data_IF_974478675993
#
_entry.id   IF_974478675993
#
_cell.length_a   1.000
_cell.length_b   1.000
_cell.length_c   1.000
_cell.angle_alpha   90.00
_cell.angle_beta   90.00
_cell.angle_gamma   90.00
#
_symmetry.space_group_name_H-M   'P 1'
#
loop_
_entity.id
_entity.type
_entity.pdbx_description
1 polymer ?
#
# COMPACT_ATOMS: atom_id res chain seq x y z
N UNK A 1 -50.57 56.85 -7.91
CA UNK A 1 -50.65 55.84 -6.79
C UNK A 1 -49.76 54.50 -7.46
N UNK A 2 -48.85 54.55 -7.68
CA UNK A 2 -47.94 52.95 -7.79
C UNK A 2 -47.27 52.62 -7.09
N UNK A 3 -47.95 51.32 -7.16
CA UNK A 3 -47.35 50.38 -6.36
C UNK A 3 -46.64 49.33 -7.44
N UNK A 4 -45.80 49.84 -6.74
CA UNK A 4 -44.26 48.62 -7.66
C UNK A 4 -44.75 47.32 -7.02
N UNK A 5 -44.84 46.34 -8.02
CA UNK A 5 -44.75 44.61 -7.66
C UNK A 5 -43.45 44.44 -7.77
N UNK A 6 -42.48 44.45 -6.98
CA UNK A 6 -40.67 44.25 -7.09
C UNK A 6 -41.38 42.28 -6.94
N UNK A 7 -41.17 41.71 -7.99
CA UNK A 7 -41.23 40.64 -7.38
C UNK A 7 -39.89 39.95 -7.71
N UNK A 8 -39.40 39.76 -6.39
CA UNK A 8 -38.26 38.93 -6.02
C UNK A 8 -38.18 37.61 -6.04
N UNK A 9 -37.50 37.78 -7.71
CA UNK A 9 -36.84 36.54 -8.23
C UNK A 9 -35.69 36.39 -7.03
N UNK A 10 -36.15 34.89 -6.02
CA UNK A 10 -34.76 34.72 -5.13
C UNK A 10 -34.67 33.55 -6.35
N UNK A 11 -33.69 33.80 -7.23
CA UNK A 11 -32.80 32.92 -7.64
C UNK A 11 -31.38 32.19 -6.44
N UNK A 12 -32.23 31.06 -6.06
CA UNK A 12 -31.55 30.29 -5.40
C UNK A 12 -30.42 29.52 -6.57
N UNK A 13 -29.40 30.38 -6.78
CA UNK A 13 -28.16 30.36 -7.13
C UNK A 13 -28.06 28.85 -5.89
N UNK A 14 -27.95 27.84 -6.37
CA UNK A 14 -27.29 26.58 -5.22
C UNK A 14 -25.94 26.33 -6.40
N UNK A 15 -24.99 26.80 -5.45
CA UNK A 15 -23.36 26.42 -5.54
C UNK A 15 -23.83 24.98 -5.87
N UNK A 16 -24.40 24.69 -7.15
CA UNK A 16 -24.07 23.15 -7.07
C UNK A 16 -22.57 22.44 -7.35
N UNK A 17 -21.96 22.19 -6.09
CA UNK A 17 -20.66 21.64 -6.24
C UNK A 17 -20.35 20.62 -7.09
N UNK A 18 -19.50 20.47 -7.98
CA UNK A 18 -19.45 19.62 -9.42
C UNK A 18 -19.66 17.68 -8.59
N UNK A 19 -20.06 16.69 -9.04
CA UNK A 19 -20.38 15.65 -8.53
C UNK A 19 -18.67 15.25 -8.53
N UNK A 20 -18.68 14.02 -7.51
CA UNK A 20 -17.33 13.80 -7.41
C UNK A 20 -17.63 12.21 -7.65
N UNK A 21 -16.28 11.51 -8.38
CA UNK A 21 -16.20 10.14 -8.84
C UNK A 21 -15.08 9.33 -8.44
N UNK A 22 -14.75 8.48 -7.82
CA UNK A 22 -13.47 7.74 -8.18
C UNK A 22 -13.66 5.95 -8.35
N UNK A 23 -12.33 6.17 -8.64
CA UNK A 23 -12.32 4.19 -9.35
C UNK A 23 -11.02 4.07 -8.66
N UNK A 24 -10.71 3.09 -7.23
CA UNK A 24 -9.96 2.70 -6.45
C UNK A 24 -9.81 1.42 -7.10
N UNK A 25 -8.58 1.28 -7.41
CA UNK A 25 -7.71 -0.34 -7.61
C UNK A 25 -6.82 -0.69 -6.62
N UNK A 26 -6.93 -1.85 -6.82
CA UNK A 26 -5.74 -2.77 -5.94
C UNK A 26 -5.49 -4.15 -6.17
N UNK A 27 -4.55 -4.24 -6.60
CA UNK A 27 -4.24 -5.91 -6.99
C UNK A 27 -2.90 -6.36 -6.63
N UNK A 28 -3.51 -7.43 -5.58
CA UNK A 28 -2.34 -8.11 -5.16
C UNK A 28 -1.73 -9.48 -6.19
N UNK A 29 -1.10 -9.23 -6.90
CA UNK A 29 -0.68 -10.66 -8.14
C UNK A 29 1.50 -10.60 -7.90
N UNK A 30 1.51 -11.66 -7.81
CA UNK A 30 2.42 -12.27 -7.74
C UNK A 30 3.29 -12.10 -6.47
N UNK A 31 3.71 -11.36 -6.37
CA UNK A 31 4.73 -11.12 -4.85
C UNK A 31 4.69 -9.67 -4.11
N UNK A 32 3.46 -9.03 -4.62
CA UNK A 32 2.90 -7.63 -4.22
C UNK A 32 1.15 -8.89 -3.08
N UNK A 33 1.87 -8.01 -1.92
CA UNK A 33 0.63 -7.97 -1.02
C UNK A 33 0.52 -7.13 -0.35
N UNK A 34 0.29 -5.99 -0.74
CA UNK A 34 0.15 -4.40 -0.12
C UNK A 34 -1.20 -3.93 -0.92
N UNK A 35 -0.55 -3.80 -1.90
CA UNK A 35 -1.37 -3.57 -3.20
C UNK A 35 -3.15 -3.13 -2.88
N UNK A 36 -3.49 -4.20 -2.30
CA UNK A 36 -5.45 -4.57 -2.20
C UNK A 36 -5.60 -4.07 -1.12
N UNK A 37 -4.35 -3.23 -0.19
CA UNK A 37 -4.56 -2.34 1.53
C UNK A 37 -4.74 -1.11 1.06
N UNK A 38 -3.98 -0.49 0.60
CA UNK A 38 -3.45 0.38 -0.58
C UNK A 38 -4.61 1.18 -0.91
N UNK A 39 -5.19 0.57 -1.71
CA UNK A 39 -6.75 0.50 -2.50
C UNK A 39 -7.62 1.05 -1.40
N UNK A 40 -7.83 -0.37 -0.06
CA UNK A 40 -8.88 -0.25 1.24
C UNK A 40 -8.50 1.32 1.61
N UNK A 41 -6.98 1.74 1.99
CA UNK A 41 -6.95 3.18 2.44
C UNK A 41 -6.87 3.86 1.96
N UNK A 42 -6.90 4.21 0.70
CA UNK A 42 -7.39 4.97 -0.19
C UNK A 42 -8.58 5.35 -0.56
N UNK A 43 -9.58 4.48 -0.20
CA UNK A 43 -11.06 4.32 -0.75
C UNK A 43 -11.58 5.35 0.53
N UNK A 44 -10.97 4.74 1.96
CA UNK A 44 -11.12 5.50 3.07
C UNK A 44 -10.85 6.57 3.01
N UNK A 45 -9.87 7.24 3.14
CA UNK A 45 -9.10 8.87 2.51
C UNK A 45 -10.20 9.18 2.12
N UNK A 46 -10.80 8.83 0.97
CA UNK A 46 -11.62 9.50 -0.04
C UNK A 46 -13.14 9.00 0.09
N UNK A 47 -13.94 8.63 1.29
CA UNK A 47 -14.97 8.42 2.20
C UNK A 47 -14.96 9.78 3.08
N UNK A 48 -13.54 9.96 3.78
CA UNK A 48 -13.82 10.79 4.69
C UNK A 48 -13.25 11.88 4.35
N UNK A 49 -13.20 12.63 2.97
CA UNK A 49 -12.93 13.71 2.28
C UNK A 49 -14.22 14.13 1.23
N UNK A 50 -15.13 12.77 1.63
CA UNK A 50 -17.07 13.28 1.28
C UNK A 50 -16.76 13.27 -0.02
N UNK A 51 -15.99 12.63 -0.84
CA UNK A 51 -16.02 12.10 -2.17
C UNK A 51 -16.95 10.62 -2.54
N UNK A 52 -17.79 11.49 -3.41
CA UNK A 52 -19.18 10.53 -3.65
C UNK A 52 -18.59 9.50 -4.54
N UNK A 53 -19.76 8.54 -4.90
CA UNK A 53 -19.35 7.57 -5.92
C UNK A 53 -18.32 6.65 -6.27
N UNK A 54 -17.82 6.10 -4.86
CA UNK A 54 -16.53 5.66 -5.23
C UNK A 54 -17.15 4.47 -5.37
N UNK A 55 -16.21 3.40 -6.71
CA UNK A 55 -16.25 2.34 -7.18
C UNK A 55 -14.43 1.65 -7.07
N UNK A 56 -14.87 0.55 -6.05
CA UNK A 56 -13.41 -0.53 -6.22
C UNK A 56 -13.23 -1.55 -6.59
N UNK A 57 -12.26 -1.61 -7.45
CA UNK A 57 -11.70 -3.27 -8.34
C UNK A 57 -10.76 -3.81 -7.04
N UNK A 58 -11.15 -4.59 -6.84
CA UNK A 58 -9.91 -5.52 -5.75
C UNK A 58 -9.95 -6.92 -6.28
N UNK A 59 -8.21 -7.43 -6.11
CA UNK A 59 -8.31 -8.33 -6.56
C UNK A 59 -8.67 -9.00 -8.03
N UNK A 60 -9.04 -10.09 -7.78
CA UNK A 60 -9.26 -11.18 -9.23
C UNK A 60 -10.94 -9.83 -9.99
N UNK A 61 -12.02 -9.53 -9.12
CA UNK A 61 -12.51 -7.99 -10.24
C UNK A 61 -11.91 -7.20 -10.96
N UNK A 62 -10.53 -7.10 -10.87
CA UNK A 62 -9.83 -5.17 -11.11
C UNK A 62 -9.51 -6.15 -12.49
N UNK A 63 -9.66 -6.98 -13.50
CA UNK A 63 -9.92 -7.38 -15.05
C UNK A 63 -9.14 -6.49 -15.55
N UNK A 64 -8.40 -6.17 -17.00
CA UNK A 64 -8.39 -5.34 -17.93
C UNK A 64 -9.53 -4.61 -18.04
N UNK A 65 -10.81 -5.35 -18.47
CA UNK A 65 -11.73 -5.37 -19.14
C UNK A 65 -12.47 -4.20 -17.65
N UNK A 66 -12.77 -4.89 -17.21
CA UNK A 66 -13.70 -4.28 -15.53
C UNK A 66 -13.02 -2.57 -15.48
N UNK A 67 -11.33 -2.92 -15.43
CA UNK A 67 -11.14 -1.54 -15.04
C UNK A 67 -11.16 -0.36 -16.19
N UNK A 68 -11.31 -0.77 -17.38
CA UNK A 68 -11.05 0.29 -18.79
C UNK A 68 -12.77 0.46 -18.57
N UNK A 69 -13.85 -0.34 -19.06
CA UNK A 69 -15.20 -0.30 -18.47
C UNK A 69 -15.75 0.61 -17.72
N UNK A 70 -15.09 0.28 -16.14
CA UNK A 70 -15.60 0.88 -14.96
C UNK A 70 -14.91 2.90 -15.66
N UNK A 71 -13.88 3.01 -15.78
CA UNK A 71 -13.50 4.20 -16.07
C UNK A 71 -14.18 4.61 -16.72
N UNK A 72 -14.01 4.34 -18.15
CA UNK A 72 -15.04 4.76 -19.11
C UNK A 72 -16.41 5.23 -18.79
N UNK A 73 -17.06 4.34 -17.66
CA UNK A 73 -18.53 4.81 -17.56
C UNK A 73 -18.27 6.20 -16.47
N UNK A 74 -17.44 6.17 -15.86
CA UNK A 74 -17.53 7.37 -15.09
C UNK A 74 -16.91 8.76 -16.06
N UNK A 75 -15.90 8.69 -17.12
CA UNK A 75 -15.35 9.71 -18.00
C UNK A 75 -16.95 10.11 -18.62
N UNK A 76 -17.90 9.19 -18.95
CA UNK A 76 -19.18 9.15 -19.49
C UNK A 76 -20.23 10.05 -19.02
N UNK A 77 -20.11 9.39 -17.89
CA UNK A 77 -21.53 10.34 -16.70
C UNK A 77 -20.82 11.67 -16.50
N UNK A 78 -19.06 12.47 -15.88
CA UNK A 78 -18.48 13.23 -15.02
C UNK A 78 -19.06 14.73 -16.47
N UNK A 79 -19.68 15.67 -15.62
CA UNK A 79 -19.91 16.70 -16.09
C UNK A 79 -18.87 17.95 -15.78
N UNK A 80 -18.68 18.87 -16.68
CA UNK A 80 -17.71 20.22 -16.18
C UNK A 80 -17.74 20.81 -14.58
N UNK A 81 -17.18 20.88 -14.49
CA UNK A 81 -16.55 21.02 -13.00
C UNK A 81 -16.64 19.77 -11.88
N UNK A 82 -17.09 18.94 -12.54
CA UNK A 82 -16.80 17.41 -11.69
C UNK A 82 -15.38 17.14 -10.72
N UNK A 83 -15.27 16.29 -10.22
CA UNK A 83 -14.21 15.58 -9.32
C UNK A 83 -13.60 14.20 -10.42
N UNK A 84 -13.03 13.83 -10.97
CA UNK A 84 -12.70 12.18 -10.94
C UNK A 84 -10.87 12.00 -10.53
N UNK A 85 -11.39 10.78 -9.29
CA UNK A 85 -10.62 10.23 -8.75
C UNK A 85 -9.63 8.50 -9.46
N UNK A 86 -8.68 8.99 -10.10
CA UNK A 86 -7.86 7.05 -10.25
C UNK A 86 -6.76 6.93 -9.12
N UNK A 87 -7.26 6.00 -8.54
CA UNK A 87 -5.82 5.33 -7.90
C UNK A 87 -5.96 3.84 -8.08
N UNK A 88 -4.82 3.64 -8.48
CA UNK A 88 -4.05 2.48 -8.76
C UNK A 88 -2.70 1.82 -7.90
N UNK A 89 -2.91 0.79 -7.27
CA UNK A 89 -1.77 -0.12 -6.38
C UNK A 89 -1.71 -1.39 -7.07
N UNK A 90 -0.64 -1.88 -7.84
CA UNK A 90 -0.26 -2.90 -7.94
C UNK A 90 1.03 -3.02 -9.05
N UNK A 91 0.88 -4.04 -9.94
CA UNK A 91 2.59 -4.35 -10.75
C UNK A 91 2.18 -2.72 -11.88
N UNK A 92 3.35 -2.18 -12.45
CA UNK A 92 4.18 -1.68 -13.13
C UNK A 92 4.66 -1.89 -14.24
N UNK A 93 4.50 -1.73 -15.72
CA UNK A 93 5.74 -2.31 -16.50
C UNK A 93 6.17 -0.99 -17.53
N UNK A 94 7.20 -1.00 -18.32
CA UNK A 94 8.06 -0.05 -18.90
C UNK A 94 8.93 -0.95 -19.91
N UNK A 95 9.33 0.05 -21.08
CA UNK A 95 10.35 0.00 -21.48
C UNK A 95 11.92 -0.67 -20.81
N UNK A 96 12.05 -0.29 -19.64
CA UNK A 96 13.09 -0.16 -18.87
C UNK A 96 13.01 -1.43 -18.07
N UNK A 97 11.38 -2.39 -18.09
CA UNK A 97 11.60 -2.95 -17.03
C UNK A 97 12.44 -4.27 -17.68
N UNK A 98 13.74 -4.77 -16.86
CA UNK A 98 14.40 -5.83 -16.66
C UNK A 98 13.45 -7.28 -17.12
N UNK A 99 12.39 -7.75 -16.31
CA UNK A 99 11.25 -8.92 -17.08
C UNK A 99 10.92 -8.64 -18.56
N UNK A 100 11.16 -7.23 -19.31
CA UNK A 100 10.34 -7.20 -20.56
C UNK A 100 11.65 -7.37 -21.31
N UNK A 101 13.32 -7.29 -21.21
CA UNK A 101 13.92 -6.92 -21.97
C UNK A 101 14.35 -8.11 -23.00
N UNK A 102 13.88 -9.35 -23.22
CA UNK A 102 14.11 -10.39 -23.77
C UNK A 102 12.34 -9.97 -24.82
N UNK A 103 11.64 -9.28 -24.85
CA UNK A 103 10.71 -9.19 -25.68
C UNK A 103 10.64 -7.68 -26.43
N UNK A 104 11.50 -7.56 -27.50
CA UNK A 104 11.28 -6.69 -28.45
C UNK A 104 10.17 -5.75 -28.93
N UNK A 105 9.34 -6.30 -29.45
CA UNK A 105 7.58 -6.22 -29.49
C UNK A 105 7.10 -5.53 -28.25
N UNK A 106 7.44 -6.38 -27.16
CA UNK A 106 6.88 -5.19 -26.57
C UNK A 106 7.15 -4.12 -25.58
N UNK A 107 8.48 -4.38 -25.77
CA UNK A 107 9.75 -3.19 -25.25
C UNK A 107 8.67 -1.41 -26.24
N UNK A 108 8.85 -2.08 -27.76
CA UNK A 108 8.50 -1.15 -28.76
C UNK A 108 7.23 -0.77 -28.45
N UNK A 109 6.10 -1.39 -27.93
CA UNK A 109 4.74 -1.08 -27.42
C UNK A 109 4.58 -0.39 -26.48
N UNK A 110 5.36 -0.75 -25.92
CA UNK A 110 5.93 0.73 -23.80
C UNK A 110 6.61 1.20 -24.90
N UNK A 111 6.82 1.67 -25.81
CA UNK A 111 7.90 3.06 -25.93
C UNK A 111 7.22 4.36 -25.47
N UNK A 112 7.64 4.94 -25.08
CA UNK A 112 7.04 6.46 -24.43
C UNK A 112 5.90 6.40 -23.64
N UNK A 113 6.08 4.99 -23.12
CA UNK A 113 4.66 4.79 -22.12
C UNK A 113 5.22 4.10 -21.55
N UNK A 114 4.21 3.92 -19.78
CA UNK A 114 4.12 2.96 -19.16
C UNK A 114 2.59 2.17 -19.38
N UNK A 115 2.53 0.91 -18.82
CA UNK A 115 1.23 -0.26 -18.49
C UNK A 115 1.46 -0.47 -17.08
N UNK A 116 -0.04 -1.36 -17.04
CA UNK A 116 -0.36 -1.47 -15.47
C UNK A 116 -0.51 -2.88 -15.77
N UNK A 117 -0.42 -3.76 -14.61
CA UNK A 117 -0.84 -5.33 -14.92
C UNK A 117 -2.15 -5.66 -14.05
N UNK A 118 -3.17 -5.72 -15.06
CA UNK A 118 -4.46 -6.27 -14.24
C UNK A 118 -4.69 -7.80 -13.78
N UNK A 119 -5.55 -8.09 -12.83
CA UNK A 119 -5.65 -9.28 -12.03
C UNK A 119 -5.78 -10.39 -12.92
N UNK A 120 -6.16 -10.41 -14.41
CA UNK A 120 -5.88 -11.50 -15.59
C UNK A 120 -4.92 -11.35 -16.48
N UNK A 121 -3.91 -10.72 -15.72
CA UNK A 121 -2.52 -10.88 -16.52
C UNK A 121 -2.15 -9.77 -17.45
N UNK A 122 -3.36 -9.12 -17.97
CA UNK A 122 -3.47 -8.24 -19.18
C UNK A 122 -2.93 -6.77 -18.89
N UNK A 123 -2.06 -6.17 -20.05
CA UNK A 123 -1.76 -4.99 -19.85
C UNK A 123 -2.32 -4.02 -20.44
N UNK A 124 -2.88 -3.42 -19.23
CA UNK A 124 -3.22 -2.00 -19.56
C UNK A 124 -2.35 -0.79 -20.05
N UNK A 125 -1.75 -0.67 -21.39
CA UNK A 125 -1.26 0.17 -21.82
C UNK A 125 -1.47 1.85 -21.75
N UNK A 126 -0.87 2.27 -21.35
CA UNK A 126 -1.66 3.83 -20.81
C UNK A 126 -2.12 4.99 -21.60
N UNK A 127 -1.29 4.90 -22.57
CA UNK A 127 -1.23 5.17 -24.04
C UNK A 127 -2.66 5.03 -24.98
N UNK A 128 -2.40 3.77 -24.61
CA UNK A 128 -3.53 3.42 -25.68
C UNK A 128 -4.97 3.28 -24.82
N UNK A 129 -4.90 2.99 -23.33
CA UNK A 129 -6.00 2.48 -22.53
C UNK A 129 -6.76 3.52 -21.95
N UNK A 130 -6.16 4.57 -21.32
CA UNK A 130 -6.04 5.35 -20.25
C UNK A 130 -5.95 6.86 -20.48
N UNK A 131 -4.89 6.79 -21.56
CA UNK A 131 -4.67 8.10 -21.94
C UNK A 131 -6.00 9.22 -22.60
N UNK A 132 -6.62 8.19 -23.60
CA UNK A 132 -7.63 8.97 -24.41
C UNK A 132 -8.66 9.59 -23.20
N UNK A 133 -9.24 8.55 -22.55
CA UNK A 133 -9.80 8.36 -21.04
C UNK A 133 -9.76 10.01 -20.35
N UNK A 134 -8.61 10.04 -20.52
CA UNK A 134 -8.33 11.84 -19.52
C UNK A 134 -7.98 12.60 -20.27
N UNK A 135 -7.89 12.61 -21.18
CA UNK A 135 -8.07 13.84 -22.52
C UNK A 135 -10.01 14.43 -22.60
N UNK A 136 -11.01 13.05 -22.39
CA UNK A 136 -11.84 13.40 -22.33
C UNK A 136 -12.30 14.06 -21.45
N UNK A 137 -11.94 13.66 -19.99
CA UNK A 137 -11.97 14.16 -18.91
C UNK A 137 -11.76 16.24 -19.30
N UNK A 138 -10.83 15.92 -19.41
CA UNK A 138 -9.83 17.64 -19.56
C UNK A 138 -10.47 18.66 -20.69
N UNK A 139 -11.19 17.75 -21.86
CA UNK A 139 -11.79 18.24 -22.78
C UNK A 139 -13.15 19.35 -21.99
N UNK A 140 -14.01 18.25 -21.43
CA UNK A 140 -14.83 18.63 -20.01
C UNK A 140 -14.64 19.45 -19.09
N UNK A 141 -13.19 19.60 -18.78
CA UNK A 141 -13.16 20.99 -17.70
C UNK A 141 -13.56 20.09 -16.46
N UNK A 142 -13.47 18.82 -16.64
CA UNK A 142 -13.35 17.80 -14.81
C UNK A 142 -12.16 17.75 -14.65
N UNK A 143 -11.69 18.14 -13.06
CA UNK A 143 -10.51 17.86 -12.51
C UNK A 143 -10.38 16.03 -12.00
N UNK A 144 -8.96 16.41 -12.88
CA UNK A 144 -9.15 14.74 -13.21
C UNK A 144 -7.37 14.67 -11.73
N UNK A 145 -7.57 13.68 -10.65
CA UNK A 145 -6.53 13.21 -9.78
C UNK A 145 -6.06 11.87 -10.15
N UNK A 146 -4.66 11.61 -10.64
CA UNK A 146 -4.45 10.27 -10.82
C UNK A 146 -3.42 9.94 -9.62
N UNK A 147 -3.81 8.78 -9.10
CA UNK A 147 -2.59 8.40 -8.18
C UNK A 147 -2.50 6.99 -7.94
N UNK A 148 -1.03 6.80 -8.92
CA UNK A 148 -0.59 5.40 -8.91
C UNK A 148 0.49 5.24 -8.17
N UNK A 149 0.61 3.77 -7.43
CA UNK A 149 1.48 3.32 -6.48
C UNK A 149 1.79 2.11 -7.50
N UNK A 150 2.61 2.17 -8.15
CA UNK A 150 3.01 0.96 -9.27
C UNK A 150 4.53 1.16 -9.73
N UNK A 151 5.39 0.64 -9.88
CA UNK A 151 6.65 0.36 -10.88
C UNK A 151 6.67 1.28 -11.92
N UNK A 152 7.75 2.34 -12.39
CA UNK A 152 8.15 2.71 -13.74
C UNK A 152 6.45 3.68 -13.91
N UNK A 153 5.37 3.99 -12.73
CA UNK A 153 4.39 4.72 -12.85
C UNK A 153 4.52 6.24 -13.42
N UNK A 154 6.29 7.06 -12.99
CA UNK A 154 6.39 7.88 -13.63
C UNK A 154 6.64 8.01 -15.19
N UNK A 155 6.49 6.54 -16.36
CA UNK A 155 6.32 6.35 -17.46
C UNK A 155 5.13 6.37 -18.06
N UNK A 156 3.85 6.38 -16.92
CA UNK A 156 2.49 6.28 -17.53
C UNK A 156 2.56 7.70 -18.25
N UNK A 157 3.36 8.68 -17.27
CA UNK A 157 2.54 9.95 -17.84
C UNK A 157 3.40 11.11 -18.57
N UNK A 158 4.35 10.26 -19.41
CA UNK A 158 5.30 10.96 -19.88
C UNK A 158 4.86 11.54 -21.51
N UNK A 159 3.75 11.38 -21.90
CA UNK A 159 2.91 12.44 -22.82
C UNK A 159 2.61 14.13 -21.89
N UNK A 160 2.87 13.85 -21.11
CA UNK A 160 2.55 15.92 -20.24
C UNK A 160 3.56 16.75 -19.95
N UNK A 161 4.40 16.61 -20.26
CA UNK A 161 5.82 17.56 -19.50
C UNK A 161 7.01 17.19 -20.42
N UNK A 162 7.52 17.62 -21.54
CA UNK A 162 8.76 17.42 -22.27
C UNK A 162 8.84 18.83 -22.03
N UNK A 163 10.26 18.73 -20.65
CA UNK A 163 11.41 19.33 -20.95
C UNK A 163 12.77 18.39 -21.26
N UNK A 164 12.59 18.18 -22.93
CA UNK A 164 13.66 17.93 -23.32
C UNK A 164 14.27 16.42 -24.34
N UNK A 165 14.01 16.64 -25.59
CA UNK A 165 14.71 15.63 -26.03
C UNK A 165 13.69 14.26 -26.87
N UNK A 166 13.16 14.48 -27.99
CA UNK A 166 12.94 13.67 -29.01
C UNK A 166 12.64 12.31 -28.58
N UNK A 167 11.36 12.11 -28.30
CA UNK A 167 10.40 10.71 -29.24
C UNK A 167 9.27 11.28 -29.80
N UNK A 168 9.20 11.04 -31.25
CA UNK A 168 7.57 11.52 -31.74
C UNK A 168 6.37 10.42 -31.05
N UNK A 169 5.35 10.99 -30.89
CA UNK A 169 3.88 10.23 -30.32
C UNK A 169 2.95 10.29 -32.28
N UNK A 170 2.38 9.15 -31.86
CA UNK A 170 1.35 9.59 -32.68
C UNK A 170 -0.44 9.04 -32.43
N UNK A 171 -0.36 10.38 -32.09
CA UNK A 171 -2.39 10.66 -32.04
C UNK A 171 -2.96 10.82 -33.34
N UNK A 172 -4.34 10.76 -33.65
CA UNK A 172 -5.08 10.60 -35.57
C UNK A 172 -4.88 12.16 -34.73
N UNK A 173 -5.31 13.23 -34.28
CA UNK A 173 -5.02 14.77 -34.36
C UNK A 173 -4.20 15.38 -33.03
N UNK A 174 -3.38 15.58 -33.80
CA UNK A 174 -1.60 16.08 -33.33
C UNK A 174 -1.92 17.69 -33.04
N UNK A 175 -1.66 18.34 -31.90
CA UNK A 175 -1.09 19.58 -32.12
C UNK A 175 0.29 19.19 -32.12
N UNK A 176 0.74 20.15 -32.93
CA UNK A 176 2.09 20.48 -33.53
C UNK A 176 3.17 20.19 -31.85
N UNK A 177 3.53 18.83 -32.31
CA UNK A 177 4.73 18.65 -31.08
C UNK A 177 3.93 17.48 -30.09
N UNK A 178 3.00 16.76 -30.68
CA UNK A 178 2.95 15.13 -30.06
C UNK A 178 2.64 15.00 -28.48
N UNK A 179 2.20 16.83 -27.42
CA UNK A 179 1.74 16.22 -26.49
C UNK A 179 0.84 16.91 -26.31
N UNK A 180 -0.19 16.17 -25.10
CA UNK A 180 -1.78 16.59 -25.14
C UNK A 180 -1.01 18.21 -23.61
N UNK A 181 -1.80 19.19 -23.82
CA UNK A 181 -1.25 20.01 -22.92
C UNK A 181 -2.81 20.09 -21.54
N UNK A 182 -2.28 18.78 -20.58
CA UNK A 182 -3.69 18.99 -20.20
C UNK A 182 -3.50 20.23 -18.82
N UNK A 183 -5.01 20.99 -18.52
CA UNK A 183 -5.54 21.69 -17.77
C UNK A 183 -5.67 21.62 -16.80
N UNK A 184 -6.09 20.42 -16.44
CA UNK A 184 -6.95 19.84 -15.71
C UNK A 184 -7.11 18.49 -14.60
N UNK A 185 -5.31 17.87 -15.02
CA UNK A 185 -5.07 16.95 -14.85
C UNK A 185 -4.28 17.26 -13.47
N UNK A 186 -4.05 16.37 -12.52
CA UNK A 186 -3.48 16.62 -11.53
C UNK A 186 -2.52 14.75 -11.17
N UNK A 187 -1.39 14.40 -11.29
CA UNK A 187 -0.39 13.21 -11.37
C UNK A 187 0.63 13.04 -10.54
N UNK A 188 0.12 12.20 -9.30
CA UNK A 188 1.11 11.69 -8.72
C UNK A 188 1.20 10.34 -8.67
N UNK A 189 3.06 9.96 -8.60
CA UNK A 189 3.07 8.31 -9.09
C UNK A 189 4.34 8.11 -7.61
N UNK A 190 4.53 6.98 -7.59
CA UNK A 190 5.46 6.62 -6.84
C UNK A 190 6.96 6.85 -7.31
N UNK A 191 6.99 6.61 -8.49
CA UNK A 191 7.91 6.30 -8.83
C UNK A 191 8.70 6.86 -10.31
N UNK A 192 9.95 6.94 -10.70
CA UNK A 192 9.87 7.63 -11.82
C UNK A 192 9.95 6.83 -12.79
N UNK A 193 10.72 7.30 -14.18
CA UNK A 193 10.27 6.13 -15.31
C UNK A 193 11.31 5.07 -14.92
N UNK A 194 12.33 4.93 -14.67
CA UNK A 194 12.88 3.60 -14.37
C UNK A 194 12.97 3.08 -13.12
N UNK A 195 12.43 3.38 -11.78
CA UNK A 195 12.43 3.24 -10.53
C UNK A 195 11.37 1.99 -10.09
N UNK A 196 12.07 1.18 -9.36
CA UNK A 196 10.83 0.45 -8.70
C UNK A 196 9.88 0.87 -7.10
N UNK A 197 8.63 0.48 -7.49
CA UNK A 197 8.09 0.95 -6.52
C UNK A 197 8.23 0.00 -5.22
N UNK A 198 8.45 0.04 -3.75
CA UNK A 198 9.02 -0.26 -2.52
C UNK A 198 7.42 -0.76 -2.05
N UNK A 199 6.90 -2.07 -1.87
CA UNK A 199 5.97 -1.92 -0.65
C UNK A 199 7.19 -2.49 0.72
N UNK A 200 6.31 -2.29 1.76
CA UNK A 200 6.78 -2.51 3.12
C UNK A 200 6.18 -4.17 3.37
N UNK A 201 6.70 -5.22 3.54
CA UNK A 201 6.60 -6.29 3.70
C UNK A 201 6.06 -6.16 5.25
N UNK A 202 6.05 -5.35 6.05
CA UNK A 202 5.62 -5.27 7.21
C UNK A 202 4.36 -4.56 7.55
N UNK A 203 3.88 -3.43 6.62
CA UNK A 203 2.51 -2.67 6.45
C UNK A 203 1.97 -3.77 5.65
N UNK A 204 2.03 -4.26 4.85
CA UNK A 204 1.90 -4.94 3.59
C UNK A 204 1.07 -3.97 3.27
N UNK A 205 1.82 -2.73 2.64
CA UNK A 205 1.30 -1.41 1.76
C UNK A 205 2.42 -0.81 1.30
N UNK A 206 2.26 -0.23 0.04
CA UNK A 206 3.42 0.76 -0.65
C UNK A 206 3.83 1.69 0.10
N UNK A 207 5.20 1.92 0.36
CA UNK A 207 5.41 3.12 1.04
C UNK A 207 5.12 4.56 0.60
N UNK A 208 5.01 4.54 -0.51
CA UNK A 208 4.20 5.59 -1.49
C UNK A 208 3.04 5.88 -1.07
N UNK A 209 2.08 4.57 -1.20
CA UNK A 209 0.27 4.71 -0.51
C UNK A 209 0.40 5.24 0.79
N UNK A 210 1.04 4.51 1.75
CA UNK A 210 0.66 5.04 3.35
C UNK A 210 1.42 6.65 3.04
N UNK A 211 2.46 7.14 2.27
CA UNK A 211 2.90 8.63 2.34
C UNK A 211 1.54 9.31 2.17
N UNK A 212 1.60 9.31 0.57
CA UNK A 212 0.61 9.66 0.32
C UNK A 212 -1.01 10.08 1.04
N UNK A 213 -1.43 9.15 1.50
CA UNK A 213 -2.33 8.67 2.30
C UNK A 213 -2.36 9.77 3.52
N UNK A 214 -1.44 9.58 3.79
CA UNK A 214 -1.11 11.03 5.02
C UNK A 214 -1.23 12.25 4.59
N UNK A 215 -0.74 12.21 3.76
CA UNK A 215 0.09 13.63 3.04
C UNK A 215 -1.50 14.55 2.90
N UNK A 216 -2.22 13.77 1.96
CA UNK A 216 -3.05 13.99 1.51
C UNK A 216 -4.77 14.02 2.37
N UNK A 217 -4.76 13.60 3.67
CA UNK A 217 -5.19 13.50 4.83
C UNK A 217 -5.40 15.23 5.47
N UNK A 218 -4.06 15.44 5.38
CA UNK A 218 -3.63 16.92 6.03
C UNK A 218 -3.83 18.10 4.86
N UNK A 219 -3.66 17.34 3.94
CA UNK A 219 -3.29 19.06 2.75
C UNK A 219 -3.66 18.77 1.64
N UNK A 220 -4.42 19.83 0.87
CA UNK A 220 -4.97 19.69 -0.46
C UNK A 220 -3.94 20.50 -1.12
N UNK A 221 -3.51 21.69 -0.92
CA UNK A 221 -2.09 22.23 -1.80
C UNK A 221 -1.36 21.80 -2.32
N UNK A 222 -0.70 21.54 -3.27
CA UNK A 222 0.75 20.87 -4.38
C UNK A 222 1.77 21.22 -3.07
N UNK A 223 2.05 22.64 -2.81
CA UNK A 223 3.04 22.85 -1.48
C UNK A 223 3.01 22.28 -0.35
N UNK A 224 2.35 22.14 0.13
CA UNK A 224 1.82 21.09 1.58
C UNK A 224 1.89 19.94 1.24
N UNK A 225 1.48 19.23 0.36
CA UNK A 225 2.15 17.90 -0.02
C UNK A 225 2.87 17.73 -0.69
N UNK A 226 3.78 18.58 -1.28
CA UNK A 226 5.24 18.64 -1.41
C UNK A 226 5.86 18.02 -0.32
N UNK A 227 5.77 19.31 0.53
CA UNK A 227 6.27 19.79 1.51
C UNK A 227 6.35 18.36 2.94
N UNK A 228 4.48 17.73 3.18
CA UNK A 228 4.62 16.46 3.92
C UNK A 228 5.70 15.15 3.21
N UNK A 229 5.39 14.50 2.07
CA UNK A 229 6.33 14.00 1.33
C UNK A 229 7.93 14.28 1.80
N UNK A 230 8.83 15.23 1.43
CA UNK A 230 9.63 15.50 1.57
C UNK A 230 10.31 15.20 2.93
N UNK A 231 8.96 15.93 4.25
CA UNK A 231 9.42 15.43 5.28
C UNK A 231 9.52 13.90 5.52
N UNK A 232 8.24 13.52 5.04
CA UNK A 232 8.40 11.73 4.96
C UNK A 232 9.76 11.13 4.91
N UNK A 233 10.31 12.21 3.45
CA UNK A 233 11.22 11.32 2.75
C UNK A 233 12.84 11.47 3.65
N UNK A 234 13.14 12.59 3.90
CA UNK A 234 14.55 13.03 4.16
C UNK A 234 14.36 13.17 5.62
N UNK A 235 12.97 13.75 6.26
CA UNK A 235 13.43 13.83 7.77
C UNK A 235 13.02 12.27 8.43
N UNK A 236 12.08 11.59 8.12
CA UNK A 236 12.18 10.39 8.84
C UNK A 236 12.64 9.52 7.92
N UNK A 237 13.04 9.87 6.72
CA UNK A 237 13.51 8.05 5.69
C UNK A 237 12.82 6.86 5.35
N UNK A 238 11.74 7.51 5.17
CA UNK A 238 10.35 6.15 5.23
C UNK A 238 9.92 6.14 4.00
N UNK A 239 10.47 6.84 2.71
CA UNK A 239 10.08 6.85 1.44
C UNK A 239 10.89 6.68 0.64
N UNK A 240 11.40 5.32 0.15
CA UNK A 240 12.68 4.72 -0.16
C UNK A 240 12.98 5.68 -1.72
N UNK A 241 11.10 5.55 -1.98
CA UNK A 241 11.56 5.73 -3.90
C UNK A 241 10.74 7.20 -3.98
N UNK A 242 11.43 7.63 -4.86
CA UNK A 242 10.75 9.36 -5.49
C UNK A 242 9.69 9.52 -6.13
N UNK A 243 8.83 10.24 -5.14
CA UNK A 243 7.49 10.21 -6.03
C UNK A 243 7.65 11.31 -7.04
N UNK A 244 6.77 11.26 -8.35
CA UNK A 244 6.63 11.99 -9.20
C UNK A 244 5.39 13.23 -8.71
N UNK A 245 5.30 14.48 -8.47
CA UNK A 245 3.88 15.29 -8.95
C UNK A 245 3.86 16.24 -9.80
N UNK A 246 2.64 16.29 -10.59
CA UNK A 246 2.68 16.79 -11.53
C UNK A 246 1.09 17.58 -11.48
N UNK A 247 1.21 18.98 -12.31
CA UNK A 247 1.79 19.72 -12.90
C UNK A 247 2.39 20.22 -11.59
N UNK A 248 3.98 21.08 -12.21
CA UNK A 248 5.11 21.84 -11.26
C UNK A 248 4.04 23.10 -10.78
N UNK A 249 3.16 23.41 -11.30
CA UNK A 249 2.20 24.61 -10.89
C UNK A 249 1.49 24.13 -9.87
N UNK A 250 0.72 25.28 -8.57
CA UNK A 250 0.00 24.90 -7.76
C UNK A 250 -0.96 24.64 -8.38
N UNK A 251 -1.84 23.09 -7.65
CA UNK A 251 -3.06 22.93 -7.31
C UNK A 251 -3.51 22.33 -6.16
N UNK A 252 -4.93 22.22 -6.46
CA UNK A 252 -5.70 21.35 -5.40
C UNK A 252 -6.15 20.12 -6.01
N UNK A 253 -6.01 19.48 -4.43
CA UNK A 253 -6.45 17.69 -4.89
C UNK A 253 -7.70 16.90 -4.71
N UNK A 254 -8.54 18.61 -3.66
CA UNK A 254 -9.93 17.96 -3.41
C UNK A 254 -10.75 19.12 -3.41
N UNK A 255 -12.09 19.60 -3.27
CA UNK A 255 -12.62 20.14 -3.61
C UNK A 255 -12.86 21.12 -2.57
N UNK A 256 -13.03 22.71 -2.69
CA UNK A 256 -13.11 23.29 -1.08
C UNK A 256 -13.63 23.12 0.12
N UNK A 257 -14.82 22.24 -0.21
CA UNK A 257 -15.83 21.95 0.74
C UNK A 257 -15.40 21.00 1.79
N UNK A 258 -14.01 20.08 1.19
CA UNK A 258 -13.27 19.28 1.99
C UNK A 258 -12.91 19.33 2.97
N UNK A 259 -12.74 19.04 4.88
CA UNK A 259 -12.04 19.11 5.57
C UNK A 259 -10.32 18.44 5.69
N UNK A 260 -9.65 18.96 6.38
CA UNK A 260 -8.76 18.10 6.50
C UNK A 260 -8.83 17.44 7.59
N UNK A 261 -7.82 16.28 7.72
CA UNK A 261 -8.08 14.90 8.56
C UNK A 261 -6.96 15.02 8.83
N UNK A 262 -6.63 14.67 10.33
CA UNK A 262 -5.69 13.79 11.22
C UNK A 262 -5.86 11.92 10.50
N UNK A 263 -5.25 11.87 9.60
CA UNK A 263 -4.96 10.45 8.93
C UNK A 263 -3.83 10.57 9.89
N UNK A 264 -3.82 10.16 10.90
CA UNK A 264 -3.13 9.63 11.99
C UNK A 264 -2.05 8.70 10.75
N UNK A 265 -0.93 8.56 10.53
CA UNK A 265 0.49 8.07 9.56
C UNK A 265 -0.25 6.41 10.08
N UNK A 266 -1.06 5.53 9.77
CA UNK A 266 -1.09 4.33 10.48
C UNK A 266 -0.35 4.05 10.86
N UNK A 267 -0.12 4.45 12.43
CA UNK A 267 0.46 3.92 13.57
C UNK A 267 0.20 2.39 13.48
N UNK A 268 1.67 1.65 13.31
CA UNK A 268 1.25 -0.01 13.52
C UNK A 268 0.08 -0.34 13.99
N UNK A 269 -0.59 -1.46 13.86
CA UNK A 269 -1.57 -1.97 14.49
C UNK A 269 -0.88 -2.15 15.96
N UNK A 270 -1.46 -2.44 16.96
CA UNK A 270 -1.00 -2.97 18.28
C UNK A 270 -0.13 -3.80 18.43
N UNK A 271 -0.85 -5.40 17.73
CA UNK A 271 -0.23 -6.40 17.20
C UNK A 271 1.18 -6.43 16.16
N UNK A 272 0.83 -5.33 15.55
CA UNK A 272 2.61 -5.06 14.43
C UNK A 272 3.60 -3.99 15.31
N UNK A 273 2.87 -3.43 16.24
CA UNK A 273 3.95 -2.39 17.19
C UNK A 273 5.00 -3.76 18.23
N UNK A 274 3.91 -4.69 18.44
CA UNK A 274 4.48 -6.02 19.43
C UNK A 274 5.03 -6.49 18.25
N UNK A 275 5.12 -7.09 17.12
CA UNK A 275 6.16 -7.85 16.65
C UNK A 275 7.57 -7.11 16.03
N UNK A 276 7.21 -5.77 16.08
CA UNK A 276 8.59 -4.57 15.87
C UNK A 276 9.25 -4.46 16.96
N UNK A 277 9.13 -4.94 18.30
CA UNK A 277 10.51 -5.00 19.22
C UNK A 277 11.25 -6.35 18.83
N UNK A 278 10.58 -7.19 18.04
CA UNK A 278 11.48 -7.98 17.62
C UNK A 278 12.63 -7.90 16.66
N UNK A 279 13.32 -7.09 16.91
CA UNK A 279 14.76 -6.69 16.18
C UNK A 279 15.72 -7.79 16.14
N UNK A 280 15.72 -8.03 14.92
CA UNK A 280 17.08 -9.41 15.00
C UNK A 280 18.34 -8.75 15.31
N UNK A 281 18.98 -9.73 15.81
CA UNK A 281 20.46 -9.43 16.15
C UNK A 281 21.42 -10.60 15.24
N UNK A 282 22.93 -10.48 15.72
CA UNK A 282 23.60 -11.36 15.14
C UNK A 282 23.66 -12.64 16.72
N UNK A 283 23.06 -12.25 17.89
CA UNK A 283 22.74 -12.97 19.16
C UNK A 283 21.80 -13.93 19.19
N UNK A 284 20.61 -13.50 18.41
CA UNK A 284 19.25 -14.62 18.34
C UNK A 284 18.94 -14.31 17.37
N UNK A 285 18.68 -15.33 16.49
CA UNK A 285 17.86 -15.69 15.22
C UNK A 285 16.54 -16.79 14.99
N UNK A 286 15.99 -16.19 14.71
CA UNK A 286 14.72 -17.46 14.49
C UNK A 286 14.47 -17.58 12.86
N UNK A 287 14.52 -18.81 12.30
CA UNK A 287 14.87 -19.46 10.96
C UNK A 287 14.19 -20.60 10.66
N UNK A 288 13.52 -20.87 9.41
CA UNK A 288 13.06 -22.31 9.34
C UNK A 288 13.41 -22.88 8.25
N UNK A 289 13.50 -24.15 7.67
CA UNK A 289 14.27 -24.90 7.52
C UNK A 289 12.85 -26.16 7.03
N UNK A 290 13.13 -26.30 5.85
CA UNK A 290 12.85 -27.15 5.04
C UNK A 290 13.31 -28.93 5.33
N UNK A 291 12.03 -30.14 5.71
CA UNK A 291 12.89 -31.40 5.27
C UNK A 291 13.97 -31.55 4.96
N UNK A 292 14.71 -30.91 4.07
CA UNK A 292 16.02 -31.34 3.79
C UNK A 292 17.17 -30.37 4.72
N UNK A 293 16.25 -29.65 5.59
CA UNK A 293 17.77 -29.03 6.53
C UNK A 293 18.00 -27.29 5.95
N UNK A 294 17.21 -27.17 4.75
CA UNK A 294 17.77 -25.43 3.75
C UNK A 294 17.11 -24.77 4.13
N UNK A 295 17.83 -23.56 4.67
CA UNK A 295 16.33 -22.54 5.18
C UNK A 295 15.74 -21.48 3.51
N UNK A 296 14.76 -22.06 3.98
CA UNK A 296 13.62 -21.64 3.14
C UNK A 296 12.75 -20.39 3.79
N UNK A 297 11.76 -19.40 3.14
CA UNK A 297 10.83 -18.31 3.72
C UNK A 297 9.44 -18.88 2.59
N UNK A 298 9.59 -19.61 1.93
CA UNK A 298 8.58 -20.18 1.27
C UNK A 298 8.12 -21.90 1.42
N UNK A 299 7.12 -22.14 1.80
CA UNK A 299 6.40 -23.63 1.52
C UNK A 299 5.31 -23.62 0.73
N UNK A 300 5.45 -25.20 0.35
CA UNK A 300 4.47 -25.26 -0.50
C UNK A 300 2.94 -25.56 0.63
N UNK A 301 1.44 -25.37 -0.11
CA UNK A 301 0.96 -26.00 1.04
C UNK A 301 0.97 -27.80 1.34
N UNK A 302 0.88 -28.19 2.51
CA UNK A 302 1.25 -29.43 3.26
C UNK A 302 3.13 -30.11 2.71
N UNK A 303 3.42 -28.99 3.19
CA UNK A 303 5.17 -28.99 3.04
C UNK A 303 5.51 -29.11 4.87
N UNK A 304 6.25 -29.88 4.97
CA UNK A 304 6.44 -29.90 6.16
C UNK A 304 7.99 -28.59 6.80
N UNK A 305 7.91 -27.93 7.79
CA UNK A 305 9.27 -27.33 7.88
C UNK A 305 9.43 -27.41 9.33
N UNK A 306 10.49 -26.75 9.60
CA UNK A 306 10.86 -26.66 11.29
C UNK A 306 11.50 -25.29 11.63
N UNK A 307 10.85 -24.42 12.87
CA UNK A 307 11.65 -23.23 13.26
C UNK A 307 12.40 -23.73 14.05
N UNK A 308 14.01 -22.74 13.75
CA UNK A 308 15.06 -23.49 14.47
C UNK A 308 15.49 -21.90 15.27
N UNK A 309 15.83 -21.72 16.36
CA UNK A 309 16.42 -20.85 17.41
C UNK A 309 17.72 -20.73 17.26
N UNK A 310 18.50 -19.88 17.56
CA UNK A 310 20.10 -19.73 17.53
C UNK A 310 20.04 -18.64 18.71
N UNK A 311 20.77 -18.88 19.71
CA UNK A 311 21.30 -17.80 20.75
C UNK A 311 22.46 -18.05 21.38
N UNK A 312 23.18 -16.60 21.24
CA UNK A 312 24.63 -16.48 22.03
C UNK A 312 24.05 -16.36 23.76
N UNK A 313 22.77 -15.88 24.04
CA UNK A 313 22.51 -15.16 25.09
C UNK A 313 21.34 -16.30 25.97
N UNK A 314 21.45 -16.27 26.99
CA UNK A 314 20.86 -17.27 27.98
C UNK A 314 19.19 -16.37 28.59
N UNK A 315 17.73 -17.02 28.38
CA UNK A 315 16.94 -15.82 28.97
C UNK A 315 15.53 -17.06 28.84
N UNK A 316 14.62 -16.24 29.09
CA UNK A 316 13.73 -16.63 29.15
C UNK A 316 12.39 -16.57 27.53
N UNK A 317 12.04 -17.66 26.92
CA UNK A 317 12.05 -18.04 25.64
C UNK A 317 10.46 -17.57 25.15
N UNK A 318 10.25 -16.37 25.04
CA UNK A 318 8.32 -16.20 24.27
C UNK A 318 8.39 -16.05 23.12
N UNK A 319 7.40 -16.63 22.56
CA UNK A 319 6.99 -16.62 21.73
C UNK A 319 5.49 -16.07 21.02
N UNK A 320 5.54 -15.19 20.08
CA UNK A 320 3.85 -14.83 19.62
C UNK A 320 4.15 -15.17 18.11
N UNK A 321 2.95 -15.60 17.58
CA UNK A 321 2.69 -16.18 16.84
C UNK A 321 1.31 -15.21 16.03
N UNK A 322 1.27 -14.65 15.07
CA UNK A 322 0.17 -14.43 13.96
C UNK A 322 -0.54 -15.36 12.95
N UNK A 323 -1.68 -15.98 13.57
CA UNK A 323 -2.26 -17.19 13.28
C UNK A 323 -3.60 -16.72 12.09
N UNK A 324 -4.30 -17.41 12.05
CA UNK A 324 -5.24 -17.21 10.88
C UNK A 324 -5.87 -15.92 10.99
N UNK A 325 -6.63 -15.56 10.31
CA UNK A 325 -7.84 -14.28 10.63
C UNK A 325 -6.90 -13.30 11.64
N UNK A 326 -5.61 -13.04 11.21
CA UNK A 326 -4.71 -12.07 12.16
C UNK A 326 -4.80 -12.20 13.76
N UNK A 327 -4.98 -13.27 14.15
CA UNK A 327 -5.32 -13.50 15.74
C UNK A 327 -3.75 -13.85 16.28
N UNK A 328 -3.55 -12.57 17.07
CA UNK A 328 -2.64 -12.90 17.97
C UNK A 328 -2.78 -13.77 18.82
N UNK A 329 -1.24 -14.49 19.43
CA UNK A 329 -1.52 -15.71 19.54
C UNK A 329 0.01 -15.81 20.56
N UNK A 330 -0.03 -15.46 22.43
CA UNK A 330 1.25 -15.66 22.83
C UNK A 330 1.41 -17.23 22.86
N UNK A 331 2.01 -18.23 22.49
CA UNK A 331 2.45 -19.36 22.12
C UNK A 331 3.53 -20.03 23.72
N UNK A 332 4.40 -19.05 23.88
CA UNK A 332 5.17 -19.29 25.37
C UNK A 332 5.42 -18.02 25.77
N UNK A 333 5.47 -17.99 27.37
CA UNK A 333 5.00 -18.75 28.18
C UNK A 333 3.88 -19.61 28.11
N UNK A 334 3.54 -20.74 28.37
CA UNK A 334 2.05 -21.07 28.44
C UNK A 334 2.35 -21.94 29.80
N UNK A 335 1.08 -22.59 30.23
CA UNK A 335 0.54 -23.09 31.62
C UNK A 335 1.45 -24.14 32.01
N UNK A 336 2.26 -25.23 30.68
CA UNK A 336 2.74 -26.24 30.94
C UNK A 336 4.33 -26.23 31.35
N UNK A 337 4.91 -25.06 29.80
CA UNK A 337 5.66 -24.89 29.93
C UNK A 337 6.88 -23.23 30.21
N UNK A 338 7.39 -23.04 30.44
CA UNK A 338 8.46 -21.71 30.72
C UNK A 338 9.76 -21.97 30.45
N UNK A 339 9.47 -22.08 29.09
CA UNK A 339 11.43 -22.48 28.63
C UNK A 339 11.98 -21.62 28.70
N UNK A 340 13.53 -22.06 29.11
CA UNK A 340 14.95 -21.10 29.47
C UNK A 340 15.46 -21.89 28.28
N UNK A 341 16.16 -20.85 27.63
CA UNK A 341 17.58 -21.18 27.00
C UNK A 341 18.66 -20.55 27.18
N UNK A 342 19.57 -21.77 27.45
CA UNK A 342 21.01 -21.45 27.74
C UNK A 342 22.04 -20.51 26.62
N UNK A 343 23.07 -19.78 26.88
CA UNK A 343 23.73 -19.15 25.85
C UNK A 343 24.81 -20.04 24.94
N UNK A 344 24.59 -19.72 23.67
CA UNK A 344 25.36 -20.42 22.67
C UNK A 344 24.62 -21.83 22.33
N UNK A 345 22.93 -21.60 22.23
CA UNK A 345 22.09 -22.42 21.88
C UNK A 345 21.31 -22.26 20.60
N UNK A 346 21.75 -23.90 19.74
CA UNK A 346 20.93 -23.71 18.73
C UNK A 346 20.07 -25.31 19.06
N UNK A 347 18.41 -24.91 18.26
CA UNK A 347 17.60 -25.52 18.54
C UNK A 347 16.33 -25.38 18.06
N UNK A 348 16.04 -26.60 17.42
CA UNK A 348 14.46 -27.10 16.57
C UNK A 348 13.14 -26.32 18.02
N UNK A 349 12.51 -25.37 17.58
CA UNK A 349 11.76 -24.97 18.61
C UNK A 349 10.45 -26.18 18.52
N UNK A 350 10.06 -25.93 16.70
CA UNK A 350 8.87 -26.47 16.73
C UNK A 350 8.65 -26.57 15.15
N UNK A 351 7.86 -28.22 14.80
CA UNK A 351 7.61 -28.75 13.74
C UNK A 351 6.45 -28.18 12.93
N UNK A 352 5.82 -27.92 11.75
CA UNK A 352 4.69 -27.26 11.42
C UNK A 352 4.66 -27.40 10.17
N UNK A 353 3.37 -27.72 9.32
CA UNK A 353 3.09 -27.81 7.77
C UNK A 353 2.48 -26.85 7.22
N UNK A 354 2.78 -26.16 6.12
CA UNK A 354 2.04 -24.93 5.62
C UNK A 354 0.43 -25.43 5.04
N UNK A 355 -0.37 -24.68 5.69
CA UNK A 355 -1.63 -24.70 5.44
C UNK A 355 -2.15 -23.39 4.49
N UNK A 356 -3.34 -24.08 4.00
CA UNK A 356 -4.15 -23.12 3.15
C UNK A 356 -5.02 -22.51 4.33
N UNK A 357 -5.84 -20.79 3.83
CA UNK A 357 -5.30 -20.26 2.91
C UNK A 357 -3.54 -19.58 2.70
N UNK A 358 -3.40 -19.54 1.50
CA UNK A 358 -2.16 -19.56 0.96
C UNK A 358 -2.06 -17.57 2.01
N UNK A 359 -0.79 -17.63 2.01
CA UNK A 359 -0.74 -16.40 3.03
C UNK A 359 0.83 -15.74 3.74
N UNK A 360 1.07 -15.37 4.34
CA UNK A 360 2.29 -14.84 4.99
C UNK A 360 2.10 -15.01 7.05
N UNK A 361 2.63 -16.13 7.24
CA UNK A 361 2.60 -16.10 9.24
C UNK A 361 3.60 -15.69 9.63
N UNK A 362 4.03 -14.51 10.42
CA UNK A 362 4.63 -13.95 11.28
C UNK A 362 4.76 -14.50 12.72
N UNK A 363 5.76 -14.55 13.27
CA UNK A 363 6.42 -15.04 14.52
C UNK A 363 7.31 -14.08 14.96
N UNK A 364 7.01 -13.80 16.66
CA UNK A 364 7.83 -13.05 17.12
C UNK A 364 8.73 -13.64 18.07
N UNK A 365 9.64 -14.21 18.10
CA UNK A 365 10.19 -14.38 19.52
C UNK A 365 11.62 -13.63 20.47
N UNK A 366 10.93 -13.75 21.53
CA UNK A 366 12.41 -12.50 22.55
C UNK A 366 12.57 -13.93 23.47
N UNK A 367 14.03 -13.33 23.89
CA UNK A 367 14.39 -13.37 25.48
C UNK A 367 14.07 -12.53 26.29
N UNK A 368 13.30 -12.86 27.10
CA UNK A 368 12.98 -12.29 28.27
C UNK A 368 14.01 -12.47 29.80
N UNK A 369 13.85 -11.21 30.56
CA UNK A 369 14.12 -11.92 32.19
C UNK A 369 13.05 -12.47 32.84
N UNK A 370 13.77 -13.42 34.21
CA UNK A 370 12.48 -14.57 34.82
C UNK A 370 11.18 -13.47 35.15
N UNK A 371 11.27 -12.30 35.70
CA UNK A 371 9.91 -11.70 36.28
C UNK A 371 9.35 -11.31 34.92
N UNK A 372 9.58 -10.73 33.84
CA UNK A 372 8.67 -10.38 32.34
C UNK A 372 7.96 -11.99 32.10
N UNK A 373 8.92 -12.80 32.13
CA UNK A 373 8.08 -14.33 32.00
C UNK A 373 7.33 -14.33 32.28
N UNK A 374 7.78 -14.40 34.00
CA UNK A 374 6.28 -15.17 34.98
C UNK A 374 4.78 -14.14 34.46
N UNK A 375 4.80 -13.16 34.25
CA UNK A 375 4.09 -11.84 34.16
C UNK A 375 2.86 -12.03 32.81
N UNK A 376 3.94 -12.49 31.45
CA UNK A 376 3.47 -12.85 30.20
C UNK A 376 2.91 -14.69 30.55
N UNK A 377 3.35 -15.44 31.43
CA UNK A 377 2.38 -16.54 31.66
C UNK A 377 0.89 -16.39 32.52
N UNK A 378 1.51 -15.53 33.44
CA UNK A 378 -0.21 -15.14 34.20
C UNK A 378 -0.79 -14.34 32.87
N UNK A 379 -0.45 -13.73 31.86
CA UNK A 379 -1.56 -13.03 30.90
C UNK A 379 -1.89 -14.01 29.61
N UNK A 380 -1.00 -15.28 29.31
CA UNK A 380 -1.52 -16.43 28.74
C UNK A 380 -2.73 -17.26 29.69
N UNK A 381 -2.38 -17.48 31.06
CA UNK A 381 -3.59 -18.02 32.09
C UNK A 381 -4.88 -17.16 31.87
N UNK A 382 -4.77 -15.63 31.49
CA UNK A 382 -5.97 -14.82 31.76
C UNK A 382 -6.34 -15.28 30.30
N UNK A 383 -5.81 -15.26 29.48
CA UNK A 383 -6.12 -15.13 27.68
C UNK A 383 -6.48 -16.30 26.81
N UNK A 384 -5.62 -17.31 27.66
CA UNK A 384 -5.85 -18.58 27.01
C UNK A 384 -4.82 -18.73 25.81
N UNK A 385 -4.14 -17.83 26.00
CA UNK A 385 -3.11 -17.37 24.68
C UNK A 385 -2.55 -16.60 23.96
N UNK A 386 -4.37 -16.19 24.03
CA UNK A 386 -4.75 -15.18 22.49
C UNK A 386 -5.36 -14.21 22.81
N UNK A 387 -4.33 -12.87 22.28
CA UNK A 387 -4.54 -11.87 22.56
C UNK A 387 -5.47 -11.06 21.74
N UNK A 388 -7.15 -11.00 22.22
CA UNK A 388 -7.81 -10.17 21.22
C UNK A 388 -8.03 -9.06 21.70
N UNK A 389 -8.01 -8.63 22.85
CA UNK A 389 -8.28 -6.85 22.88
C UNK A 389 -7.41 -6.00 22.96
N UNK A 390 -7.69 -4.98 23.16
CA UNK A 390 -6.32 -4.16 22.66
C UNK A 390 -5.51 -3.82 24.36
N UNK A 391 -6.09 -3.61 25.87
CA UNK A 391 -5.34 -3.87 26.45
C UNK A 391 -4.07 -4.72 27.10
N UNK A 392 -4.76 -5.94 26.55
CA UNK A 392 -4.12 -7.48 26.76
C UNK A 392 -2.64 -7.09 26.15
N UNK A 393 -2.87 -6.31 24.49
CA UNK A 393 -1.74 -6.66 23.71
C UNK A 393 -0.98 -5.27 23.84
N UNK A 394 -1.25 -4.37 24.55
CA UNK A 394 -0.37 -3.18 25.13
C UNK A 394 0.50 -3.42 26.97
N UNK A 395 -0.60 -4.29 27.76
CA UNK A 395 -0.29 -5.22 28.63
C UNK A 395 1.00 -5.57 27.97
N UNK A 396 1.40 -7.09 26.99
CA UNK A 396 2.50 -7.67 26.18
C UNK A 396 3.34 -6.48 25.99
N UNK A 397 3.06 -6.10 25.01
CA UNK A 397 3.91 -5.43 24.39
C UNK A 397 5.11 -3.97 25.74
N UNK A 398 4.39 -3.52 26.56
CA UNK A 398 5.17 -3.27 27.76
C UNK A 398 5.85 -4.42 28.94
N UNK A 399 5.61 -5.26 29.08
CA UNK A 399 6.17 -6.36 29.78
C UNK A 399 7.61 -6.39 28.55
N UNK A 400 7.11 -6.81 27.29
CA UNK A 400 8.23 -6.85 26.31
C UNK A 400 9.47 -5.62 26.20
N UNK A 401 9.15 -4.46 26.49
CA UNK A 401 9.85 -3.37 26.48
C UNK A 401 10.54 -3.04 27.47
N UNK A 402 10.19 -3.53 28.87
CA UNK A 402 10.76 -3.35 29.95
C UNK A 402 11.47 -4.66 30.32
N UNK A 403 11.16 -5.76 29.69
CA UNK A 403 12.03 -6.95 30.26
C UNK A 403 12.90 -7.55 28.84
N UNK A 404 12.72 -7.35 27.81
CA UNK A 404 13.31 -7.88 26.85
C UNK A 404 15.20 -8.03 26.56
N UNK A 405 15.96 -8.85 26.49
CA UNK A 405 17.07 -8.89 26.39
C UNK A 405 17.61 -8.39 24.85
N UNK A 406 16.77 -9.42 24.19
CA UNK A 406 16.97 -9.87 22.73
C UNK A 406 15.59 -9.94 21.77
N UNK A 407 15.54 -9.81 20.60
CA UNK A 407 14.27 -10.48 19.83
C UNK A 407 14.78 -10.71 18.35
N UNK A 408 13.96 -11.56 17.77
CA UNK A 408 13.86 -11.84 16.64
C UNK A 408 12.73 -12.42 16.06
N UNK A 409 12.54 -11.62 14.66
CA UNK A 409 11.33 -12.19 14.04
C UNK A 409 11.29 -12.93 12.87
N UNK A 410 10.97 -13.84 12.56
CA UNK A 410 10.24 -14.63 11.51
C UNK A 410 9.10 -14.90 10.02
N UNK A 411 9.13 -14.33 9.31
CA UNK A 411 8.02 -13.93 8.58
C UNK A 411 8.57 -15.24 7.19
N UNK A 412 7.53 -16.41 6.94
CA UNK A 412 7.23 -17.42 5.90
C UNK A 412 5.59 -17.38 5.03
N UNK A 413 6.25 -17.70 4.24
CA UNK A 413 4.77 -17.46 3.18
C UNK A 413 4.67 -19.23 2.88
N UNK A 414 3.45 -19.22 2.73
CA UNK A 414 2.34 -21.03 2.41
C UNK A 414 1.81 -20.73 0.74
N UNK A 415 1.95 -21.11 -0.20
CA UNK A 415 1.94 -20.91 -0.89
C UNK A 415 1.13 -22.03 -1.81
N UNK A 416 0.04 -22.55 -2.88
CA UNK A 416 -0.54 -22.84 -3.56
C UNK A 416 0.61 -23.21 -4.62
N UNK A 417 0.44 -24.76 -5.76
CA UNK A 417 1.24 -24.69 -6.43
C UNK A 417 0.57 -24.13 -7.72
#
# INVERSE_FOLDING_TARGET
MLKKVILLLFLWVSLSYGATHALVIGINNGNLIGAKNDAYAMSQLLQHKKIQNIQTLYGAEATKQNIVTTFTNIVNRAKPHDWVYLFFSGHGRSPFDPAIQNNPKLIKRLQGTGALLSADNQLIVIKESIAPLFRALDEKSVKTVVIFDACFSGMAYKDVFNQGSNLPFYTPKPTRRGTYPYNHLVYLSSTTYSDFASESGQHKRGYFSMAITHCLGKNHRRDNIVSCLDDIKYLHKQLPQTPIILPKKEFMVFPSYTKNIDIKPTHFSLKEQLFNLANPTEDFQLYAQNSQGLTSKNYQVGEKFSIHLESKQAGYFVLFKMGENNKLELNYPNTQKMPYITANTHKKILELIAKAPTGEELMGAFLVNKSTALKLQKLYEKTHGELVNVADIKKAMQLIEQGQMVGSKLLWISREL
#
